data_IF_651919052335
#
_entry.id   IF_651919052335
#
_cell.length_a   1.000
_cell.length_b   1.000
_cell.length_c   1.000
_cell.angle_alpha   90.00
_cell.angle_beta   90.00
_cell.angle_gamma   90.00
#
_symmetry.space_group_name_H-M   'P 1'
#
loop_
_entity.id
_entity.type
_entity.pdbx_description
1 polymer ?
#
# COMPACT_ATOMS: atom_id res chain seq x y z
N UNK A 1 2.95 -68.91 -1.24
CA UNK A 1 3.20 -67.19 -0.43
C UNK A 1 3.39 -65.98 -1.50
N UNK A 2 3.00 -65.56 -1.58
CA UNK A 2 3.68 -63.79 -2.95
C UNK A 2 3.42 -63.06 -1.93
N UNK A 3 4.48 -62.45 -1.66
CA UNK A 3 4.16 -61.12 -1.29
C UNK A 3 4.34 -60.37 -2.62
N UNK A 4 3.32 -59.28 -2.07
CA UNK A 4 2.93 -57.84 -2.73
C UNK A 4 3.37 -56.74 -2.05
N UNK A 5 4.57 -56.42 -3.10
CA UNK A 5 5.37 -55.11 -2.93
C UNK A 5 4.37 -53.91 -3.10
N UNK A 6 3.83 -52.69 -2.75
CA UNK A 6 3.33 -51.60 -3.09
C UNK A 6 3.95 -50.68 -3.61
N UNK A 7 3.68 -50.37 -4.68
CA UNK A 7 4.21 -49.39 -5.62
C UNK A 7 3.35 -47.84 -5.10
N UNK A 8 5.06 -47.31 -4.70
CA UNK A 8 4.31 -45.95 -4.01
C UNK A 8 3.96 -45.06 -5.48
N UNK A 9 3.20 -44.40 -6.22
CA UNK A 9 3.57 -43.70 -7.21
C UNK A 9 3.55 -42.06 -6.17
N UNK A 10 4.75 -41.69 -6.94
CA UNK A 10 4.93 -40.16 -6.18
C UNK A 10 4.25 -39.17 -7.58
N UNK A 11 3.24 -38.68 -7.27
CA UNK A 11 2.55 -37.85 -7.94
C UNK A 11 3.82 -36.52 -8.09
N UNK A 12 4.00 -35.92 -9.74
CA UNK A 12 4.78 -34.83 -9.60
C UNK A 12 4.03 -33.36 -8.70
N UNK A 13 4.48 -32.81 -7.78
CA UNK A 13 3.46 -31.92 -7.44
C UNK A 13 4.02 -30.59 -8.39
N UNK A 14 3.20 -30.37 -8.81
CA UNK A 14 3.31 -28.59 -9.87
C UNK A 14 4.09 -27.96 -8.58
N UNK A 15 4.50 -27.42 -8.87
CA UNK A 15 5.51 -26.57 -7.75
C UNK A 15 5.44 -25.51 -9.05
N UNK A 16 4.77 -24.20 -8.60
CA UNK A 16 5.33 -22.77 -9.50
C UNK A 16 6.64 -22.53 -9.44
N UNK A 17 6.89 -22.12 -10.83
CA UNK A 17 8.36 -21.66 -10.58
C UNK A 17 8.64 -20.14 -9.80
N UNK A 18 9.68 -20.56 -9.18
CA UNK A 18 9.93 -19.28 -7.72
C UNK A 18 9.93 -18.06 -8.62
N UNK A 19 9.52 -16.82 -7.80
CA UNK A 19 9.32 -15.52 -8.47
C UNK A 19 10.27 -15.19 -9.09
N UNK A 20 9.89 -14.40 -10.53
CA UNK A 20 11.64 -13.60 -10.88
C UNK A 20 11.19 -12.19 -10.04
N UNK A 21 12.34 -12.78 -8.78
CA UNK A 21 12.52 -11.96 -7.81
C UNK A 21 13.54 -10.93 -8.92
N UNK A 22 14.27 -11.09 -9.99
CA UNK A 22 14.88 -9.61 -10.44
C UNK A 22 13.76 -8.57 -10.91
N UNK A 23 13.36 -9.62 -12.00
CA UNK A 23 12.05 -8.62 -12.74
C UNK A 23 11.24 -7.92 -12.12
N UNK A 24 10.62 -8.55 -10.65
CA UNK A 24 10.06 -7.63 -9.80
C UNK A 24 10.77 -6.31 -9.57
N UNK A 25 11.84 -6.74 -8.79
CA UNK A 25 12.97 -5.36 -8.11
C UNK A 25 12.90 -4.65 -8.98
N UNK A 26 13.24 -4.98 -10.16
CA UNK A 26 13.58 -3.78 -11.48
C UNK A 26 12.01 -3.06 -11.74
N UNK A 27 10.88 -3.68 -12.16
CA UNK A 27 10.05 -2.84 -12.23
C UNK A 27 9.16 -1.92 -10.89
N UNK A 28 9.39 -2.42 -9.70
CA UNK A 28 9.51 -1.57 -8.45
C UNK A 28 10.42 -0.20 -9.06
N UNK A 29 11.37 -0.62 -8.88
CA UNK A 29 12.06 0.49 -9.21
C UNK A 29 12.48 1.49 -10.13
N UNK A 30 11.65 0.98 -11.36
CA UNK A 30 11.35 1.57 -12.07
C UNK A 30 9.66 2.57 -12.21
N UNK A 31 8.99 1.83 -11.74
CA UNK A 31 7.98 2.82 -10.79
C UNK A 31 8.14 3.57 -9.68
N UNK A 32 9.07 3.79 -9.21
CA UNK A 32 10.04 4.86 -8.18
C UNK A 32 10.46 5.85 -8.77
N UNK A 33 11.13 5.22 -10.14
CA UNK A 33 11.91 6.57 -10.56
C UNK A 33 11.08 7.48 -11.64
N UNK A 34 10.19 6.76 -11.61
CA UNK A 34 9.24 7.52 -12.91
C UNK A 34 7.98 8.44 -12.04
N UNK A 35 7.89 8.19 -10.79
CA UNK A 35 7.17 8.80 -9.59
C UNK A 35 8.11 10.00 -9.57
N UNK A 36 9.59 9.61 -9.22
CA UNK A 36 10.23 11.14 -9.02
C UNK A 36 10.70 12.00 -10.13
N UNK A 37 10.18 11.30 -11.60
CA UNK A 37 10.21 12.57 -12.73
C UNK A 37 8.84 13.27 -12.81
N UNK A 38 7.71 12.69 -12.03
CA UNK A 38 6.29 13.40 -12.34
C UNK A 38 6.60 14.13 -11.13
N UNK A 39 6.81 14.34 -10.15
CA UNK A 39 6.68 14.62 -8.60
C UNK A 39 7.80 15.67 -9.31
N UNK A 40 8.91 16.10 -10.19
CA UNK A 40 9.89 16.77 -10.22
C UNK A 40 9.66 17.82 -11.32
N UNK A 41 8.64 17.20 -12.47
CA UNK A 41 7.93 18.22 -12.82
C UNK A 41 7.80 19.71 -13.24
N UNK A 42 7.69 20.71 -13.76
CA UNK A 42 7.43 21.92 -13.00
C UNK A 42 6.49 22.53 -14.07
N UNK A 43 6.03 21.49 -14.90
CA UNK A 43 5.19 22.26 -15.97
C UNK A 43 3.59 21.73 -15.58
N UNK A 44 3.40 20.05 -14.94
CA UNK A 44 1.89 19.78 -14.42
C UNK A 44 2.02 20.43 -13.51
N UNK A 45 0.42 20.39 -12.53
CA UNK A 45 0.18 20.89 -11.44
C UNK A 45 1.69 20.06 -10.36
N UNK A 46 2.13 21.08 -10.09
CA UNK A 46 3.13 20.33 -9.00
C UNK A 46 3.08 19.94 -7.84
N UNK A 47 3.19 18.60 -7.46
CA UNK A 47 2.46 17.70 -6.28
C UNK A 47 3.43 18.28 -5.17
N UNK A 48 4.59 18.77 -5.42
CA UNK A 48 5.21 19.46 -4.48
C UNK A 48 5.75 20.99 -5.00
N UNK A 49 5.55 21.91 -4.02
CA UNK A 49 5.71 23.04 -4.02
C UNK A 49 7.01 23.21 -4.31
N UNK A 50 7.91 24.26 -5.22
CA UNK A 50 8.61 24.34 -5.79
C UNK A 50 9.54 24.48 -4.64
N UNK A 51 9.09 25.59 -3.51
CA UNK A 51 10.07 25.79 -2.40
C UNK A 51 10.76 24.60 -1.46
N UNK A 52 9.60 23.51 -1.79
CA UNK A 52 9.57 22.54 -0.75
C UNK A 52 10.41 21.53 -1.27
N UNK A 53 10.86 21.32 -2.71
CA UNK A 53 11.27 20.57 -3.65
C UNK A 53 12.59 19.46 -2.67
N UNK A 54 13.63 20.53 -2.17
CA UNK A 54 14.95 20.24 -1.57
C UNK A 54 14.19 18.79 -0.57
N UNK A 55 13.01 19.52 0.42
CA UNK A 55 12.89 18.86 1.51
C UNK A 55 12.60 17.02 0.98
N UNK A 56 11.84 17.13 0.43
CA UNK A 56 11.02 15.83 -0.28
C UNK A 56 11.44 14.90 -1.54
N UNK A 57 12.43 15.74 -2.21
CA UNK A 57 13.32 14.79 -3.38
C UNK A 57 14.98 13.89 -2.87
N UNK A 58 15.33 13.29 -3.54
CA UNK A 58 14.42 12.75 -4.12
C UNK A 58 13.68 11.75 -3.11
N UNK A 59 12.37 11.41 -3.38
CA UNK A 59 11.47 10.40 -2.49
C UNK A 59 12.32 9.64 -1.58
N UNK A 60 11.98 9.21 -0.36
CA UNK A 60 12.81 8.27 -0.03
C UNK A 60 11.98 7.28 0.52
N UNK A 61 12.28 5.93 0.24
CA UNK A 61 11.89 4.64 0.13
C UNK A 61 12.51 3.69 1.38
N UNK A 62 11.98 2.51 1.50
CA UNK A 62 12.36 1.15 2.12
C UNK A 62 13.03 0.71 0.97
N UNK A 63 13.93 -0.72 1.38
CA UNK A 63 14.49 -0.92 0.31
C UNK A 63 13.58 -2.56 0.21
N UNK A 64 13.33 -2.92 -1.17
CA UNK A 64 12.06 -3.69 -1.90
C UNK A 64 12.66 -5.13 -1.11
N UNK A 65 11.11 -5.52 0.23
CA UNK A 65 11.09 -6.50 0.09
C UNK A 65 9.86 -7.31 -0.31
N UNK A 66 10.10 -9.06 -1.06
CA UNK A 66 9.03 -9.74 -1.45
C UNK A 66 8.30 -9.84 -0.04
N UNK A 67 8.54 -9.91 1.25
CA UNK A 67 7.67 -10.64 2.49
C UNK A 67 7.13 -9.41 2.69
N UNK A 68 7.11 -8.55 1.65
CA UNK A 68 5.61 -7.31 1.96
C UNK A 68 4.57 -7.56 0.68
N UNK A 69 4.68 -8.38 -0.26
CA UNK A 69 4.33 -8.45 -1.37
C UNK A 69 3.31 -9.64 -1.13
N UNK A 70 2.12 -9.85 -0.74
CA UNK A 70 1.15 -10.75 0.17
C UNK A 70 0.15 -11.01 -0.68
N UNK A 71 -0.36 -12.73 -1.18
CA UNK A 71 -2.05 -12.52 -1.39
C UNK A 71 -3.05 -12.47 -0.47
N UNK A 72 -3.65 -11.97 -1.08
CA UNK A 72 -5.55 -11.12 0.01
C UNK A 72 -6.27 -11.53 -0.66
N UNK A 73 -7.63 -11.62 0.17
CA UNK A 73 -8.48 -12.12 -0.22
C UNK A 73 -9.93 -11.00 -0.07
N UNK A 74 -10.69 -10.27 -0.69
CA UNK A 74 -11.50 -9.32 -0.24
C UNK A 74 -12.57 -10.60 -0.33
N UNK A 75 -13.26 -9.87 0.84
CA UNK A 75 -14.40 -10.53 1.48
C UNK A 75 -15.55 -9.13 1.43
N UNK A 76 -16.71 -9.01 0.41
CA UNK A 76 -16.91 -8.36 -0.21
C UNK A 76 -18.39 -7.46 1.09
N UNK A 77 -18.38 -6.41 1.24
CA UNK A 77 -19.57 -6.08 1.73
C UNK A 77 -20.81 -6.29 1.53
N UNK A 78 -21.65 -6.68 2.67
CA UNK A 78 -23.26 -7.26 1.90
C UNK A 78 -23.70 -6.06 1.23
N UNK A 79 -23.48 -4.80 1.53
CA UNK A 79 -24.20 -3.82 0.71
C UNK A 79 -23.15 -2.98 0.07
N UNK A 80 -23.06 -2.18 -0.67
CA UNK A 80 -22.60 -0.97 -0.93
C UNK A 80 -23.21 -0.34 -0.25
N UNK A 81 -22.48 0.45 1.27
CA UNK A 81 -22.55 1.28 1.92
C UNK A 81 -21.64 2.63 1.13
N UNK A 82 -22.18 3.75 0.87
CA UNK A 82 -21.33 5.46 1.11
C UNK A 82 -21.02 5.62 2.41
N UNK A 83 -20.06 5.61 2.54
CA UNK A 83 -19.16 6.26 3.86
C UNK A 83 -18.98 7.38 4.10
N UNK A 84 -18.49 8.30 4.97
CA UNK A 84 -17.69 9.42 4.94
C UNK A 84 -16.53 9.49 5.54
N UNK A 85 -16.04 10.07 4.87
CA UNK A 85 -14.16 10.00 5.39
C UNK A 85 -13.63 11.14 5.61
N UNK A 86 -13.46 11.24 6.80
CA UNK A 86 -12.32 12.66 7.27
C UNK A 86 -11.74 13.09 6.46
N UNK A 87 -11.43 14.27 5.44
CA UNK A 87 -10.49 14.58 5.01
C UNK A 87 -9.37 15.67 5.73
N UNK A 88 -7.77 15.74 5.30
CA UNK A 88 -6.67 16.44 5.71
C UNK A 88 -7.34 17.66 5.03
N UNK A 89 -8.20 18.40 5.01
CA UNK A 89 -8.70 19.72 5.00
C UNK A 89 -10.06 19.97 5.50
N UNK A 90 -10.68 18.76 6.03
CA UNK A 90 -12.11 19.15 6.90
C UNK A 90 -13.28 18.80 6.58
N UNK A 91 -13.63 18.88 5.09
CA UNK A 91 -14.45 17.90 4.63
C UNK A 91 -14.73 16.76 4.63
N UNK A 92 -15.72 16.11 4.60
CA UNK A 92 -16.08 14.90 4.47
C UNK A 92 -16.18 14.06 3.29
N UNK A 93 -15.19 13.36 2.87
CA UNK A 93 -15.19 12.45 1.03
C UNK A 93 -16.45 11.18 1.67
N UNK A 94 -17.30 11.17 0.58
CA UNK A 94 -18.48 9.72 0.30
C UNK A 94 -17.51 9.06 -0.33
N UNK A 95 -17.28 7.60 0.13
CA UNK A 95 -16.50 6.79 -0.15
C UNK A 95 -17.52 5.40 -0.53
N UNK A 96 -17.53 4.75 -1.22
CA UNK A 96 -18.30 3.27 -1.59
C UNK A 96 -17.24 2.12 -0.49
N UNK A 97 -17.38 1.62 0.13
CA UNK A 97 -17.11 0.63 1.09
C UNK A 97 -17.59 -0.55 0.11
N UNK A 98 -16.38 -1.50 -0.54
CA UNK A 98 -15.95 -2.48 -1.29
C UNK A 98 -16.35 -3.95 -0.29
N UNK A 99 -15.63 -3.51 0.84
CA UNK A 99 -15.30 -4.68 1.52
C UNK A 99 -14.08 -4.84 2.39
N UNK A 100 -13.87 -5.93 2.77
CA UNK A 100 -12.23 -5.97 3.74
C UNK A 100 -11.36 -6.91 2.98
N UNK A 101 -10.09 -6.67 2.67
CA UNK A 101 -9.11 -7.53 1.60
C UNK A 101 -8.25 -8.10 3.82
N UNK A 102 -8.50 -9.33 3.69
CA UNK A 102 -7.71 -10.23 4.50
C UNK A 102 -6.52 -10.80 3.91
N UNK A 103 -5.59 -11.08 4.74
CA UNK A 103 -4.42 -11.06 4.47
C UNK A 103 -3.13 -11.98 5.69
N UNK A 104 -2.54 -12.53 5.35
CA UNK A 104 -1.40 -13.02 6.46
C UNK A 104 -0.09 -12.65 5.84
N UNK A 105 0.99 -11.86 6.87
CA UNK A 105 2.09 -10.93 6.63
C UNK A 105 2.73 -11.40 8.21
N UNK A 106 3.74 -12.18 8.12
CA UNK A 106 4.88 -12.04 9.01
C UNK A 106 4.19 -13.35 10.32
N UNK A 107 3.21 -14.43 9.44
CA UNK A 107 2.57 -15.35 10.20
C UNK A 107 1.62 -14.39 10.97
N UNK A 108 1.05 -13.05 10.89
CA UNK A 108 0.03 -12.70 11.65
C UNK A 108 -1.17 -12.27 10.08
N UNK A 109 -2.51 -12.94 10.62
CA UNK A 109 -3.44 -12.56 10.05
C UNK A 109 -4.34 -11.18 10.35
N UNK A 110 -4.04 -10.13 9.06
CA UNK A 110 -4.18 -9.04 9.00
C UNK A 110 -5.77 -8.70 8.17
N UNK A 111 -6.01 -7.28 8.51
CA UNK A 111 -7.08 -6.70 7.68
C UNK A 111 -6.89 -5.81 7.62
N UNK A 112 -7.83 -5.00 5.84
CA UNK A 112 -7.96 -3.36 5.78
C UNK A 112 -9.36 -3.60 5.62
N UNK A 113 -10.32 -2.74 5.12
CA UNK A 113 -11.24 -2.07 4.37
C UNK A 113 -11.06 -1.49 3.54
N UNK A 114 -11.48 -2.21 2.27
CA UNK A 114 -11.34 -1.58 0.86
C UNK A 114 -12.38 -0.59 0.82
N UNK A 115 -12.02 0.69 0.20
CA UNK A 115 -12.86 1.77 0.07
C UNK A 115 -12.83 2.06 -2.15
N UNK A 116 -14.01 2.85 -2.36
CA UNK A 116 -13.69 2.96 -3.89
C UNK A 116 -13.96 4.35 -3.96
N UNK A 117 -13.89 5.12 -4.90
CA UNK A 117 -14.64 6.44 -5.20
C UNK A 117 -15.95 5.72 -5.80
N UNK A 118 -17.33 7.03 -5.66
CA UNK A 118 -18.62 6.93 -6.01
C UNK A 118 -18.27 6.20 -7.83
N UNK A 119 -18.75 5.22 -8.33
CA UNK A 119 -18.34 4.66 -9.64
C UNK A 119 -17.41 4.00 -9.91
N UNK A 120 -16.65 4.07 -9.37
CA UNK A 120 -14.86 3.58 -9.45
C UNK A 120 -15.44 1.62 -9.17
N UNK A 121 -14.37 1.23 -9.55
CA UNK A 121 -14.00 0.01 -9.04
C UNK A 121 -12.64 -0.55 -8.80
N UNK A 122 -11.65 0.28 -8.85
CA UNK A 122 -10.59 0.55 -8.20
C UNK A 122 -10.54 0.47 -6.36
N UNK A 123 -9.78 -0.42 -6.15
CA UNK A 123 -9.82 -0.02 -4.68
C UNK A 123 -8.96 0.38 -4.13
N UNK A 124 -8.95 1.32 -3.50
CA UNK A 124 -8.08 2.41 -2.56
C UNK A 124 -8.18 1.77 -0.97
N UNK A 125 -7.20 1.40 -0.48
CA UNK A 125 -6.94 1.57 0.70
C UNK A 125 -5.81 2.16 1.63
N UNK A 126 -6.78 3.05 2.39
CA UNK A 126 -5.77 4.12 3.43
C UNK A 126 -5.63 3.01 4.72
N UNK A 127 -3.86 3.26 4.95
CA UNK A 127 -3.74 2.90 6.02
C UNK A 127 -2.47 3.34 6.78
N UNK A 128 -2.72 3.05 8.34
CA UNK A 128 -1.67 3.36 9.36
C UNK A 128 -1.24 1.94 9.64
N UNK A 129 0.32 2.18 10.47
CA UNK A 129 0.71 1.17 10.97
C UNK A 129 1.78 1.84 12.01
N UNK A 130 2.28 1.07 12.45
CA UNK A 130 3.55 1.25 13.83
C UNK A 130 4.58 2.72 13.54
N UNK A 131 4.61 2.25 12.00
CA UNK A 131 5.71 3.55 11.38
C UNK A 131 5.28 4.73 10.98
N UNK A 132 4.01 4.97 11.47
CA UNK A 132 3.32 6.29 10.87
C UNK A 132 3.48 7.17 12.47
N UNK A 133 4.82 6.62 13.32
CA UNK A 133 4.93 7.65 14.27
C UNK A 133 6.22 8.61 13.98
N UNK A 134 7.06 7.40 13.61
CA UNK A 134 8.31 8.29 13.52
C UNK A 134 9.06 8.11 11.63
N UNK A 135 8.36 6.95 11.04
CA UNK A 135 9.47 6.55 9.79
C UNK A 135 8.31 6.74 8.70
N UNK A 136 7.13 7.46 8.97
CA UNK A 136 5.77 7.58 7.66
C UNK A 136 5.33 8.49 8.34
N UNK A 137 4.48 9.00 7.41
CA UNK A 137 3.83 10.06 7.31
C UNK A 137 2.51 9.85 8.25
N UNK A 138 2.62 10.82 9.67
CA UNK A 138 1.43 10.30 10.49
C UNK A 138 0.10 10.22 10.59
N UNK A 139 -0.19 11.13 9.28
CA UNK A 139 -1.55 10.46 8.66
C UNK A 139 -2.25 9.49 7.99
N UNK A 140 -0.78 8.33 7.57
CA UNK A 140 -0.81 7.12 7.06
C UNK A 140 -0.22 7.09 5.68
N UNK A 141 -0.10 6.28 5.00
CA UNK A 141 -0.18 5.81 3.90
C UNK A 141 -1.26 5.11 2.78
N UNK A 142 -1.53 4.89 1.39
CA UNK A 142 -2.46 4.57 0.49
C UNK A 142 -1.59 3.75 -0.28
N UNK A 143 -2.10 2.49 -0.71
CA UNK A 143 -2.35 1.06 -1.74
C UNK A 143 -3.52 1.05 -2.40
N UNK A 144 -3.40 1.13 -4.36
CA UNK A 144 -4.38 0.99 -4.73
C UNK A 144 -4.13 -0.27 -5.38
N UNK A 145 -5.07 -1.03 -5.84
CA UNK A 145 -5.30 -2.35 -6.15
C UNK A 145 -6.25 -2.19 -7.64
N UNK A 146 -5.77 -2.41 -8.99
CA UNK A 146 -6.53 -2.84 -10.02
C UNK A 146 -8.14 -3.90 -9.60
N UNK A 147 -9.25 -3.90 -10.08
CA UNK A 147 -10.29 -4.61 -9.91
C UNK A 147 -10.21 -6.26 -10.36
N UNK A 148 -10.08 -6.97 -9.68
CA UNK A 148 -9.63 -8.78 -10.06
C UNK A 148 -11.55 -9.18 -10.16
N UNK A 149 -11.38 -10.31 -11.05
CA UNK A 149 -12.71 -10.93 -11.43
C UNK A 149 -13.02 -11.83 -10.63
N UNK A 150 -11.65 -12.57 -9.78
CA UNK A 150 -11.86 -13.34 -8.64
C UNK A 150 -11.51 -13.05 -7.32
N UNK A 151 -11.66 -11.73 -7.05
CA UNK A 151 -12.13 -11.31 -5.87
C UNK A 151 -10.71 -11.70 -4.54
N UNK A 152 -9.89 -12.45 -5.77
CA UNK A 152 -8.27 -12.78 -5.12
C UNK A 152 -7.69 -11.50 -5.36
N UNK A 153 -6.44 -10.96 -4.71
CA UNK A 153 -5.32 -9.35 -5.00
C UNK A 153 -4.23 -10.23 -4.50
N UNK A 154 -2.71 -8.96 -4.65
CA UNK A 154 -2.10 -9.06 -4.49
C UNK A 154 -1.76 -7.81 -3.57
N UNK A 155 -1.86 -7.74 -2.22
CA UNK A 155 -1.39 -6.62 -1.58
C UNK A 155 0.18 -6.33 -1.78
N UNK A 156 0.90 -5.41 -2.30
CA UNK A 156 2.11 -5.04 -2.26
C UNK A 156 2.41 -3.58 -1.69
N UNK A 157 2.89 -3.90 -0.50
CA UNK A 157 3.30 -2.70 0.37
C UNK A 157 4.34 -1.75 -0.28
N UNK A 158 5.28 -2.75 -1.18
CA UNK A 158 6.36 -1.85 -1.49
C UNK A 158 6.35 -1.08 -2.49
N UNK A 159 4.64 -0.96 -2.91
CA UNK A 159 3.82 0.45 -3.75
C UNK A 159 3.03 1.44 -2.62
N UNK A 160 3.16 1.10 -1.13
CA UNK A 160 2.48 2.03 -0.43
C UNK A 160 3.18 3.00 -0.62
N UNK A 161 2.03 5.03 -0.41
CA UNK A 161 2.86 5.83 -0.92
C UNK A 161 2.28 6.71 -0.14
N UNK A 162 2.50 8.06 0.58
CA UNK A 162 2.49 9.07 0.62
C UNK A 162 1.05 9.54 0.04
N UNK A 163 0.21 10.58 0.78
CA UNK A 163 -0.85 10.82 0.11
C UNK A 163 -0.09 12.43 -0.22
N UNK A 164 -0.89 13.24 -1.12
CA UNK A 164 -0.49 14.08 -1.75
C UNK A 164 -0.68 15.49 -0.72
N UNK A 165 -1.62 15.03 0.35
CA UNK A 165 -1.41 16.47 1.36
C UNK A 165 -0.04 16.18 2.29
N UNK A 166 0.73 15.44 2.08
CA UNK A 166 2.07 15.55 2.65
C UNK A 166 2.80 16.21 1.92
N UNK A 167 2.98 16.09 0.56
CA UNK A 167 3.39 17.12 0.08
C UNK A 167 3.50 18.16 -0.38
N UNK A 168 1.84 18.51 -0.26
CA UNK A 168 1.17 19.90 -0.45
C UNK A 168 -0.24 20.14 -0.23
N UNK A 169 -0.29 20.55 1.10
CA UNK A 169 -1.45 20.55 2.26
C UNK A 169 -2.65 21.37 1.39
N UNK A 170 -2.63 21.84 0.43
CA UNK A 170 -3.34 22.33 -0.47
C UNK A 170 -4.87 21.12 -0.92
N UNK A 171 -4.05 19.54 -0.64
CA UNK A 171 -4.66 18.53 -1.44
C UNK A 171 -5.19 17.97 -0.24
N UNK A 172 -7.07 18.00 -0.42
CA UNK A 172 -7.39 16.88 0.36
C UNK A 172 -7.56 15.78 0.25
N UNK A 173 -6.96 14.85 1.27
CA UNK A 173 -6.85 13.51 1.32
C UNK A 173 -7.54 12.60 2.02
N UNK A 174 -8.22 11.59 2.01
CA UNK A 174 -8.96 10.95 3.17
C UNK A 174 -8.06 10.50 4.24
N UNK A 175 -8.76 10.58 5.46
CA UNK A 175 -7.57 10.09 6.23
C UNK A 175 -7.72 8.75 6.57
N UNK A 176 -7.45 7.26 6.83
CA UNK A 176 -7.28 5.93 7.38
C UNK A 176 -8.35 5.91 8.30
N UNK A 177 -9.07 5.18 8.35
CA UNK A 177 -10.25 5.17 9.11
C UNK A 177 -9.58 4.04 9.94
N UNK A 178 -10.67 4.17 11.34
CA UNK A 178 -9.71 3.48 13.01
C UNK A 178 -9.21 1.70 12.62
N UNK A 179 -10.51 1.43 11.52
CA UNK A 179 -10.00 -0.38 11.00
C UNK A 179 -8.99 -0.44 10.42
N UNK A 180 -8.46 0.46 9.43
CA UNK A 180 -7.50 0.24 8.86
C UNK A 180 -5.63 0.88 9.61
N UNK A 181 -5.87 0.48 10.92
CA UNK A 181 -4.28 0.49 12.01
C UNK A 181 -3.79 -0.63 11.62
N UNK A 182 -2.58 -1.07 11.19
CA UNK A 182 -2.44 -2.33 11.28
C UNK A 182 -1.35 -2.23 12.54
N UNK A 183 -1.29 -3.40 13.64
CA UNK A 183 -0.32 -3.51 14.71
C UNK A 183 1.12 -3.80 14.68
N UNK A 184 1.18 -3.33 12.96
CA UNK A 184 2.71 -4.13 13.25
C UNK A 184 3.22 -2.68 11.90
N UNK A 185 4.87 -2.25 12.03
CA UNK A 185 5.56 -2.30 11.18
C UNK A 185 5.75 -2.67 9.65
N UNK A 186 5.11 -1.82 9.35
CA UNK A 186 5.66 -1.86 7.79
C UNK A 186 6.76 -1.22 6.78
N UNK A 187 7.47 -1.67 7.17
CA UNK A 187 8.79 -1.01 6.53
C UNK A 187 9.14 -1.41 5.05
N UNK A 188 8.07 -1.44 4.54
CA UNK A 188 7.85 -1.26 2.72
C UNK A 188 7.49 0.07 2.38
N UNK A 189 7.68 0.14 1.04
CA UNK A 189 7.26 1.25 0.42
C UNK A 189 7.89 2.54 0.49
N UNK A 190 6.93 4.13 0.65
CA UNK A 190 7.30 5.23 0.74
C UNK A 190 7.87 5.13 2.03
N UNK A 191 8.73 6.16 2.39
CA UNK A 191 9.13 6.85 3.89
C UNK A 191 9.48 8.25 4.11
N UNK A 192 9.62 8.99 5.32
CA UNK A 192 9.92 10.13 5.36
C UNK A 192 11.43 10.17 4.82
N UNK A 193 11.67 11.43 3.78
CA UNK A 193 13.09 11.47 3.96
C UNK A 193 13.67 12.15 5.35
N UNK A 194 15.15 12.12 5.83
CA UNK A 194 15.86 12.76 6.84
C UNK A 194 14.88 14.31 7.14
N UNK A 195 15.05 14.89 6.62
CA UNK A 195 14.75 16.08 6.66
C UNK A 195 13.39 16.51 7.05
N UNK A 196 12.50 15.51 6.52
CA UNK A 196 11.05 15.94 6.96
C UNK A 196 10.73 14.82 8.13
N UNK A 197 11.54 13.87 8.19
CA UNK A 197 11.60 13.10 10.14
C UNK A 197 12.12 13.92 11.11
N UNK A 198 12.75 14.86 10.29
CA UNK A 198 13.27 15.60 11.57
C UNK A 198 12.45 16.95 11.47
N UNK A 199 11.77 17.15 10.92
CA UNK A 199 10.42 18.34 11.26
C UNK A 199 9.54 18.08 11.70
N UNK A 200 8.54 16.64 11.63
CA UNK A 200 8.11 15.83 12.04
C UNK A 200 8.38 15.32 13.60
N UNK A 201 9.26 15.12 13.87
CA UNK A 201 9.66 14.74 14.75
C UNK A 201 10.90 15.71 15.76
N UNK A 202 10.66 16.67 15.96
CA UNK A 202 11.61 18.05 16.29
C UNK A 202 12.25 17.23 17.72
N UNK A 203 11.73 16.09 18.39
CA UNK A 203 12.13 16.12 19.96
C UNK A 203 13.00 15.01 20.21
N UNK A 204 13.32 14.19 18.57
CA UNK A 204 14.03 12.58 18.35
C UNK A 204 16.03 13.37 18.96
#
# INVERSE_FOLDING_TARGET
MGLAIPVWVIAPGCSSPPPDEKGYVQQIEAERRNKVVVFSNPVAEPKIPKHRQKDYLPLAYYSIDQLYHVPAALKPAPTRETVQIPTSTGPMRPMERLGVLEFTLNGQRLSLAAFAEPGSKRLFIPFKDETSRSETYPAGRYLDLDPTPTGLYEIDFNRAYHPYCYFNSTYECPFPPPENRLPIAIRAGEKLTETMRAELNPAG
#
